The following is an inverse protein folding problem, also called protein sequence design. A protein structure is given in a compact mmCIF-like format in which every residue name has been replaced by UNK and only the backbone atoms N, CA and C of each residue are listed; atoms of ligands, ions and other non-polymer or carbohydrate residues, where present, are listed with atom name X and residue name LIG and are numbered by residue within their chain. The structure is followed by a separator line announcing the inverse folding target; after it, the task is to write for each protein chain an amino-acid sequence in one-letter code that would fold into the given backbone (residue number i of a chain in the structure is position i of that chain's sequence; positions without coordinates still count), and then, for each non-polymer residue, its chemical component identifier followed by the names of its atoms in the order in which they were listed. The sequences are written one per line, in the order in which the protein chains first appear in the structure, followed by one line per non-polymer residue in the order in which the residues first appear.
data_IF_691502620157
#
_entry.id   IF_691502620157
#
_cell.length_a   1.000
_cell.length_b   1.000
_cell.length_c   1.000
_cell.angle_alpha   90.00
_cell.angle_beta   90.00
_cell.angle_gamma   90.00
#
_symmetry.space_group_name_H-M   'P 1'
#
loop_
_entity.id
_entity.type
_entity.pdbx_description
1 polymer ?
#
# COMPACT_ATOMS: atom_id res chain seq x y z
N UNK A 1 12.12 -37.90 -16.88
CA UNK A 1 10.62 -37.48 -17.16
C UNK A 1 10.51 -35.86 -17.29
N UNK A 2 10.50 -35.03 -18.58
CA UNK A 2 10.62 -33.81 -18.15
C UNK A 2 9.20 -33.46 -17.72
N UNK A 3 8.62 -32.64 -16.81
CA UNK A 3 6.91 -32.62 -16.45
C UNK A 3 6.62 -31.41 -17.67
N UNK A 4 5.42 -32.03 -18.61
CA UNK A 4 5.02 -30.79 -19.15
C UNK A 4 4.68 -29.57 -18.69
N UNK A 5 5.34 -28.63 -18.25
CA UNK A 5 4.57 -27.33 -17.69
C UNK A 5 3.29 -26.50 -18.81
N UNK A 6 2.54 -27.15 -17.79
CA UNK A 6 0.86 -26.43 -18.08
C UNK A 6 0.27 -25.04 -17.11
N UNK A 7 0.00 -24.21 -17.96
CA UNK A 7 0.27 -22.86 -17.35
C UNK A 7 -1.25 -23.23 -16.65
N UNK A 8 -1.54 -22.50 -15.39
CA UNK A 8 -2.57 -23.27 -14.12
C UNK A 8 -3.84 -22.28 -14.21
N UNK A 9 -3.68 -21.06 -15.22
CA UNK A 9 -4.95 -20.08 -15.58
C UNK A 9 -5.79 -19.89 -14.57
N UNK A 10 -4.78 -19.33 -13.09
CA UNK A 10 -6.07 -19.25 -12.42
C UNK A 10 -6.36 -17.77 -11.90
N UNK A 11 -6.97 -17.03 -11.89
CA UNK A 11 -8.46 -15.93 -11.84
C UNK A 11 -7.75 -15.08 -10.11
N UNK A 12 -7.37 -13.86 -10.64
CA UNK A 12 -7.74 -12.94 -9.51
C UNK A 12 -8.19 -11.79 -9.91
N UNK A 13 -8.37 -10.17 -9.62
CA UNK A 13 -8.98 -9.33 -9.45
C UNK A 13 -8.35 -8.13 -9.43
N UNK A 14 -8.37 -6.88 -9.82
CA UNK A 14 -7.46 -5.78 -9.78
C UNK A 14 -7.47 -5.16 -8.76
N UNK A 15 -8.64 -4.98 -7.89
CA UNK A 15 -8.49 -4.87 -6.43
C UNK A 15 -8.99 -3.31 -5.93
N UNK A 16 -9.40 -2.83 -6.25
CA UNK A 16 -10.52 -1.53 -6.25
C UNK A 16 -11.52 -2.06 -6.46
N UNK A 17 -12.77 -1.73 -5.46
CA UNK A 17 -14.22 -2.22 -4.90
C UNK A 17 -15.27 -1.26 -4.88
N UNK A 18 -16.40 -1.27 -5.07
CA UNK A 18 -17.19 0.33 -5.14
C UNK A 18 -17.81 -0.32 -3.69
N UNK A 19 -17.58 -0.74 -2.95
CA UNK A 19 -18.38 -1.70 -1.77
C UNK A 19 -17.86 -1.32 -0.81
N UNK A 20 -19.15 -0.53 0.36
CA UNK A 20 -19.30 0.22 1.37
C UNK A 20 -18.96 -1.46 2.36
N UNK A 21 -19.36 -2.23 2.49
CA UNK A 21 -19.51 -3.33 3.95
C UNK A 21 -18.00 -3.71 3.23
N UNK A 22 -16.87 -4.03 4.28
CA UNK A 22 -15.44 -4.78 4.43
C UNK A 22 -15.47 -6.31 4.26
N UNK A 23 -16.71 -6.70 5.69
CA UNK A 23 -16.73 -8.25 5.61
C UNK A 23 -17.72 -8.63 4.40
N UNK A 24 -18.23 -8.53 3.93
CA UNK A 24 -19.39 -9.25 2.64
C UNK A 24 -18.81 -8.43 1.26
N UNK A 25 -17.56 -8.13 1.00
CA UNK A 25 -17.07 -8.17 -0.38
C UNK A 25 -15.60 -9.14 0.16
N UNK A 26 -15.14 -9.11 1.61
CA UNK A 26 -14.10 -10.49 1.56
C UNK A 26 -14.62 -11.28 1.44
N UNK A 27 -15.62 -11.80 1.95
CA UNK A 27 -16.38 -12.70 2.25
C UNK A 27 -16.55 -13.25 0.47
N UNK A 28 -17.20 -12.51 -0.15
CA UNK A 28 -17.27 -12.42 -1.78
C UNK A 28 -16.07 -12.99 -2.36
N UNK A 29 -15.09 -12.07 -1.93
CA UNK A 29 -13.84 -12.37 -2.75
C UNK A 29 -13.29 -13.89 -2.19
N UNK A 30 -13.37 -13.91 -1.32
CA UNK A 30 -12.83 -15.27 -0.60
C UNK A 30 -13.67 -17.11 -1.30
N UNK A 31 -14.77 -16.69 -1.93
CA UNK A 31 -15.98 -17.46 -2.22
C UNK A 31 -15.32 -17.35 -3.54
N UNK A 32 -15.23 -16.30 -4.04
CA UNK A 32 -14.77 -16.25 -6.18
C UNK A 32 -13.76 -16.42 -6.43
N UNK A 33 -12.78 -16.28 -5.59
CA UNK A 33 -11.77 -15.91 -6.10
C UNK A 33 -10.28 -16.41 -4.90
N UNK A 34 -10.93 -17.91 -4.87
CA UNK A 34 -10.23 -18.68 -3.61
C UNK A 34 -8.92 -19.26 -4.00
N UNK A 35 -8.57 -19.23 -4.84
CA UNK A 35 -7.19 -19.63 -5.20
C UNK A 35 -5.65 -18.89 -5.32
N UNK A 36 -6.37 -17.19 -5.44
CA UNK A 36 -5.75 -16.17 -5.70
C UNK A 36 -6.62 -14.82 -4.85
N UNK A 37 -6.67 -14.85 -3.71
CA UNK A 37 -8.06 -13.93 -3.28
C UNK A 37 -6.91 -12.88 -3.04
N UNK A 38 -7.23 -11.64 -3.27
CA UNK A 38 -7.22 -9.87 -3.43
C UNK A 38 -7.84 -9.23 -1.95
N UNK A 39 -6.76 -8.33 -1.27
CA UNK A 39 -7.18 -7.92 -0.46
C UNK A 39 -7.78 -6.31 -1.43
N UNK A 40 -9.43 -6.31 -1.10
CA UNK A 40 -9.85 -5.08 -1.72
C UNK A 40 -9.21 -3.96 -1.04
N UNK A 41 -9.28 -3.05 -2.03
CA UNK A 41 -9.06 -1.08 -1.89
C UNK A 41 -10.69 -0.67 -1.51
N UNK A 42 -11.11 0.14 -0.67
CA UNK A 42 -12.68 0.48 -0.57
C UNK A 42 -12.23 1.93 -1.01
N UNK A 43 -12.84 2.61 -1.67
CA UNK A 43 -12.42 4.22 -2.22
C UNK A 43 -13.52 4.95 -1.31
N UNK A 44 -14.59 3.96 -0.87
CA UNK A 44 -15.91 4.73 0.01
C UNK A 44 -15.05 4.78 1.54
N UNK A 45 -14.12 4.36 1.86
CA UNK A 45 -13.42 5.09 2.98
C UNK A 45 -12.68 5.78 2.62
N UNK A 46 -12.31 6.86 2.99
CA UNK A 46 -11.01 8.21 2.45
C UNK A 46 -9.94 7.53 2.87
N UNK A 47 -9.78 7.20 4.09
CA UNK A 47 -8.07 6.51 4.22
C UNK A 47 -8.09 5.41 2.97
N UNK A 48 -8.93 4.87 2.65
CA UNK A 48 -8.61 3.92 1.92
C UNK A 48 -8.57 4.45 0.04
N UNK A 49 -8.88 5.51 0.12
CA UNK A 49 -8.66 5.80 -1.47
C UNK A 49 -6.94 5.59 -1.42
N UNK A 50 -6.65 5.67 -3.11
CA UNK A 50 -5.34 4.92 -3.42
C UNK A 50 -4.56 6.27 -3.00
N UNK A 51 -4.83 7.50 -2.88
CA UNK A 51 -3.70 8.45 -3.15
C UNK A 51 -3.46 8.82 -1.06
N UNK A 52 -4.59 8.18 -0.57
CA UNK A 52 -4.43 8.59 0.97
C UNK A 52 -4.21 7.54 1.65
N UNK A 53 -4.10 5.92 1.41
CA UNK A 53 -4.18 4.71 1.97
C UNK A 53 -2.56 4.50 2.04
N UNK A 54 -1.74 5.17 1.63
CA UNK A 54 -0.25 4.88 1.71
C UNK A 54 0.48 6.22 2.46
N UNK A 55 -0.36 7.01 2.88
CA UNK A 55 0.70 8.66 2.93
C UNK A 55 1.25 8.39 4.46
N UNK A 56 0.18 7.64 5.65
CA UNK A 56 0.67 7.83 6.73
C UNK A 56 2.10 7.11 7.25
N UNK A 57 2.36 8.37 7.60
CA UNK A 57 4.12 8.34 8.15
C UNK A 57 5.18 8.77 6.94
N UNK A 58 4.80 9.58 6.02
CA UNK A 58 5.09 10.63 5.19
C UNK A 58 5.39 11.66 5.65
N UNK A 59 6.79 11.93 5.55
CA UNK A 59 7.32 13.26 6.14
C UNK A 59 6.60 14.40 5.30
N UNK A 60 6.08 15.66 6.36
CA UNK A 60 5.73 16.96 5.63
C UNK A 60 4.56 16.23 5.11
N UNK A 61 3.48 15.34 5.64
CA UNK A 61 2.22 15.75 5.30
C UNK A 61 1.49 16.32 6.32
N UNK A 62 0.57 17.15 5.89
CA UNK A 62 -0.85 18.32 6.52
C UNK A 62 -1.72 18.03 5.44
N UNK A 63 -3.24 18.40 6.47
CA UNK A 63 -4.43 18.44 5.79
C UNK A 63 -4.27 20.06 5.87
N UNK A 64 -4.90 20.34 4.66
CA UNK A 64 -5.23 22.28 4.70
C UNK A 64 -6.15 22.34 3.88
N UNK A 65 -7.42 22.72 4.52
CA UNK A 65 -8.92 23.10 3.86
C UNK A 65 -9.61 21.58 3.02
N UNK A 66 -9.10 20.47 3.67
CA UNK A 66 -10.06 19.36 3.12
C UNK A 66 -9.31 18.39 2.36
N UNK A 67 -7.98 18.60 1.92
CA UNK A 67 -6.85 18.35 1.24
C UNK A 67 -5.59 17.85 2.08
N UNK A 68 -4.98 16.55 1.40
CA UNK A 68 -3.69 16.33 2.09
C UNK A 68 -2.42 16.64 0.89
N UNK A 69 -1.59 17.08 1.00
CA UNK A 69 -0.46 17.86 1.41
C UNK A 69 0.67 17.98 1.48
N UNK A 70 2.22 17.81 1.23
CA UNK A 70 2.85 17.38 1.77
C UNK A 70 3.73 18.81 1.57
N UNK A 71 3.76 19.68 3.32
CA UNK A 71 4.55 21.05 3.32
C UNK A 71 6.08 21.00 3.59
N UNK A 72 6.74 21.23 2.54
CA UNK A 72 8.41 21.14 2.50
C UNK A 72 9.04 22.44 3.28
N UNK A 73 7.66 23.71 3.39
CA UNK A 73 8.95 24.69 3.77
C UNK A 73 8.23 25.09 5.41
N UNK A 74 7.46 24.16 6.03
CA UNK A 74 7.37 23.91 7.42
C UNK A 74 9.10 23.85 7.79
N UNK A 75 8.99 24.70 9.38
CA UNK A 75 10.75 24.33 9.93
C UNK A 75 10.87 23.09 10.34
N UNK A 76 9.71 22.46 10.74
CA UNK A 76 9.90 20.54 11.26
C UNK A 76 10.25 19.95 9.93
N UNK A 77 9.95 20.06 8.90
CA UNK A 77 10.61 19.14 7.49
C UNK A 77 11.66 18.44 7.85
N UNK A 78 12.80 19.57 7.56
CA UNK A 78 13.66 18.70 7.45
C UNK A 78 14.26 17.58 8.84
N UNK A 79 13.84 17.98 10.05
CA UNK A 79 14.01 17.13 11.06
C UNK A 79 12.90 15.93 11.23
N UNK A 80 11.34 16.04 10.22
CA UNK A 80 10.48 15.00 10.22
C UNK A 80 11.80 14.30 8.80
N UNK A 81 12.25 14.52 7.63
CA UNK A 81 12.88 13.70 7.34
C UNK A 81 14.31 13.17 7.57
N UNK A 82 14.89 13.58 8.61
CA UNK A 82 16.12 12.76 9.17
C UNK A 82 15.45 11.82 9.94
N UNK A 83 14.69 11.89 11.14
CA UNK A 83 13.68 11.13 11.45
C UNK A 83 13.05 10.05 10.65
N UNK A 84 12.60 10.31 9.61
CA UNK A 84 12.14 8.97 8.07
C UNK A 84 13.62 8.32 7.88
N UNK A 85 14.97 9.20 7.56
CA UNK A 85 15.98 8.20 7.55
C UNK A 85 16.34 6.72 8.48
N UNK A 86 16.55 7.84 9.73
CA UNK A 86 17.25 7.00 10.81
C UNK A 86 15.67 6.00 10.97
N UNK A 87 14.30 5.81 10.96
CA UNK A 87 13.50 4.76 10.85
C UNK A 87 13.87 4.11 9.57
N UNK A 88 14.14 4.18 8.61
CA UNK A 88 13.81 3.67 7.07
C UNK A 88 15.45 2.53 7.78
N UNK A 89 16.51 3.33 8.06
CA UNK A 89 17.57 2.62 8.40
C UNK A 89 17.64 1.36 9.38
N UNK A 90 16.64 2.02 10.34
CA UNK A 90 16.47 0.68 11.80
C UNK A 90 15.69 0.11 11.15
N UNK A 91 14.98 -0.13 10.40
CA UNK A 91 13.95 -1.31 9.83
C UNK A 91 14.32 -2.11 8.98
N UNK A 92 15.53 -1.37 7.91
CA UNK A 92 16.50 -2.29 7.03
C UNK A 92 17.49 -3.04 7.94
N UNK A 93 17.93 -2.32 9.13
CA UNK A 93 18.77 -2.58 9.68
C UNK A 93 18.23 -4.30 10.62
N UNK A 94 17.02 -4.02 10.69
CA UNK A 94 16.19 -5.14 11.73
C UNK A 94 16.41 -4.60 13.18
N UNK A 95 16.69 -3.27 13.59
CA UNK A 95 16.85 -2.41 14.98
C UNK A 95 15.81 -2.22 15.17
N UNK A 96 14.55 -1.60 14.16
CA UNK A 96 13.20 -1.85 14.48
C UNK A 96 11.96 -2.54 13.61
N UNK A 97 11.13 -3.12 14.30
CA UNK A 97 10.26 -4.06 13.60
C UNK A 97 9.60 -3.08 12.87
N UNK A 98 8.87 -3.27 12.01
CA UNK A 98 8.31 -2.57 10.97
C UNK A 98 6.84 -2.23 11.09
N UNK A 99 5.75 -3.20 11.59
CA UNK A 99 4.84 -3.36 12.32
C UNK A 99 4.62 -2.38 13.68
N UNK A 100 6.03 -2.04 13.91
CA UNK A 100 5.43 -1.00 14.95
C UNK A 100 6.51 0.07 14.61
N UNK A 101 6.81 0.32 13.42
CA UNK A 101 7.27 1.26 12.87
C UNK A 101 6.30 2.42 12.06
N UNK A 102 6.73 3.47 11.88
CA UNK A 102 6.24 4.92 10.79
C UNK A 102 5.56 4.09 9.81
N UNK A 103 6.09 2.79 9.22
CA UNK A 103 5.81 2.27 7.74
C UNK A 103 4.12 1.53 7.90
N UNK A 104 3.86 1.44 9.28
CA UNK A 104 2.40 0.58 9.23
C UNK A 104 1.30 1.33 8.85
N UNK A 105 0.58 0.39 8.61
CA UNK A 105 -0.78 0.97 8.10
C UNK A 105 -1.82 0.73 9.13
N UNK A 106 -2.34 2.45 9.64
CA UNK A 106 -3.33 2.12 11.01
C UNK A 106 -4.46 1.96 10.40
N UNK A 107 -5.69 2.30 11.76
CA UNK A 107 -7.04 1.49 11.70
C UNK A 107 -7.65 2.42 10.66
N UNK A 108 -7.09 3.55 9.88
CA UNK A 108 -8.26 3.81 9.26
C UNK A 108 -7.89 4.02 7.67
N UNK A 109 -6.01 3.37 7.41
CA UNK A 109 -5.34 3.14 5.87
C UNK A 109 -6.15 1.40 5.70
N UNK A 110 -5.58 0.76 6.90
CA UNK A 110 -5.26 -0.56 6.96
C UNK A 110 -6.85 -1.34 7.21
N UNK A 111 -7.60 -0.49 7.68
CA UNK A 111 -8.87 -1.09 8.36
C UNK A 111 -9.35 -2.74 7.50
N UNK A 112 -9.55 -2.49 6.45
CA UNK A 112 -9.94 -3.99 5.42
C UNK A 112 -9.10 -4.89 5.30
N UNK A 113 -7.65 -4.10 5.62
CA UNK A 113 -6.49 -5.62 5.32
C UNK A 113 -6.38 -5.81 6.07
N UNK A 114 -6.53 -5.61 7.95
CA UNK A 114 -6.84 -6.34 8.88
C UNK A 114 -8.01 -7.71 9.23
N UNK A 115 -9.70 -6.90 8.20
CA UNK A 115 -10.44 -7.85 8.25
C UNK A 115 -10.09 -8.68 7.47
N UNK A 116 -9.16 -8.57 5.99
CA UNK A 116 -9.10 -9.52 5.08
C UNK A 116 -7.93 -10.41 5.70
N UNK A 117 -7.10 -10.12 6.33
CA UNK A 117 -5.89 -11.47 7.02
C UNK A 117 -6.93 -12.13 7.91
N UNK A 118 -7.35 -11.68 8.71
CA UNK A 118 -7.93 -11.99 9.72
C UNK A 118 -9.04 -13.57 9.30
N UNK A 119 -10.16 -12.76 8.13
CA UNK A 119 -11.03 -13.80 7.25
C UNK A 119 -9.97 -14.30 6.19
N UNK A 120 -9.10 -14.57 6.22
CA UNK A 120 -8.10 -15.84 5.49
C UNK A 120 -7.15 -16.85 6.87
N UNK A 121 -7.23 -16.49 7.78
CA UNK A 121 -6.58 -17.04 8.36
C UNK A 121 -7.78 -18.20 9.36
N UNK A 122 -8.89 -17.98 9.23
CA UNK A 122 -9.83 -18.66 9.31
C UNK A 122 -10.19 -19.64 7.94
N UNK A 123 -9.58 -19.53 7.43
CA UNK A 123 -10.04 -20.69 6.22
C UNK A 123 -8.86 -21.24 5.60
N UNK A 124 -9.96 -22.86 6.00
CA UNK A 124 -8.93 -24.04 6.06
C UNK A 124 -7.39 -24.12 5.07
N UNK A 125 -8.00 -23.49 3.86
CA UNK A 125 -6.65 -23.74 2.54
C UNK A 125 -6.99 -22.46 2.25
N UNK A 126 -5.98 -21.63 2.16
CA UNK A 126 -5.85 -20.35 1.49
C UNK A 126 -5.80 -20.03 0.04
N UNK A 127 -5.56 -21.15 -0.41
CA UNK A 127 -5.09 -20.96 -2.43
C UNK A 127 -4.11 -21.54 -2.38
N UNK A 128 -3.17 -20.78 -3.45
CA UNK A 128 -2.04 -20.84 -4.04
C UNK A 128 -1.03 -19.51 -3.57
N UNK A 129 -1.83 -18.39 -3.61
CA UNK A 129 -1.19 -17.20 -3.24
C UNK A 129 -1.90 -16.24 -2.81
N UNK A 130 -1.56 -15.08 -2.31
CA UNK A 130 -2.36 -14.12 -1.26
C UNK A 130 -2.14 -12.87 -2.87
N UNK A 131 -3.15 -12.40 -2.71
CA UNK A 131 -3.01 -10.98 -3.39
C UNK A 131 -2.78 -9.48 -2.60
N UNK A 132 -1.95 -8.70 -2.51
CA UNK A 132 -1.25 -7.14 -1.69
C UNK A 132 -1.82 -6.06 -2.78
N UNK A 133 -1.24 -5.28 -2.85
CA UNK A 133 -1.55 -4.26 -3.83
C UNK A 133 -1.44 -2.77 -3.09
N UNK A 134 -0.42 -1.85 -3.67
CA UNK A 134 -0.02 -0.57 -3.59
C UNK A 134 0.42 0.31 -4.63
N UNK A 135 0.33 1.74 -4.51
CA UNK A 135 0.20 2.58 -5.50
C UNK A 135 1.57 2.74 -5.44
N UNK A 136 1.96 3.08 -6.89
CA UNK A 136 3.36 3.43 -7.57
C UNK A 136 3.89 4.60 -7.12
N UNK A 137 5.10 5.01 -6.93
CA UNK A 137 5.98 5.98 -6.75
C UNK A 137 5.90 6.83 -7.89
N UNK A 138 5.80 7.09 -9.37
CA UNK A 138 5.60 7.54 -10.39
C UNK A 138 3.83 8.68 -9.83
N UNK A 139 2.53 7.54 -9.52
CA UNK A 139 1.03 8.49 -9.75
C UNK A 139 1.10 9.07 -8.55
N UNK A 140 1.92 8.67 -7.12
CA UNK A 140 2.08 9.25 -5.69
C UNK A 140 2.57 10.98 -5.57
N UNK A 141 3.87 10.53 -6.60
CA UNK A 141 4.90 12.16 -6.68
C UNK A 141 3.93 12.64 -7.76
N UNK A 142 3.10 12.58 -8.78
CA UNK A 142 2.62 13.24 -9.61
C UNK A 142 1.24 13.69 -9.15
N UNK A 143 0.77 12.64 -8.28
CA UNK A 143 -0.87 12.92 -7.70
C UNK A 143 -1.15 13.66 -6.78
N UNK A 144 0.10 13.67 -5.65
CA UNK A 144 0.52 14.88 -4.64
C UNK A 144 0.99 16.24 -4.61
N UNK A 145 0.99 17.29 -3.83
CA UNK A 145 1.58 18.39 -4.00
C UNK A 145 2.17 18.74 -2.36
N UNK A 146 2.77 19.94 -3.13
CA UNK A 146 3.39 20.72 -1.96
C UNK A 146 2.76 22.11 -1.93
N UNK A 147 2.87 23.27 -0.66
CA UNK A 147 2.29 24.24 -0.22
C UNK A 147 1.75 24.66 -1.32
N UNK A 148 2.79 25.21 -2.49
CA UNK A 148 2.25 25.68 -3.52
C UNK A 148 1.50 24.89 -4.90
N UNK A 149 1.36 23.74 -4.64
CA UNK A 149 0.36 23.27 -5.68
C UNK A 149 1.40 22.68 -6.42
N UNK A 150 2.58 22.27 -6.48
CA UNK A 150 3.82 21.84 -7.33
C UNK A 150 3.52 20.51 -6.60
N UNK A 151 3.63 19.64 -8.20
CA UNK A 151 4.01 18.00 -7.81
C UNK A 151 5.09 17.88 -7.25
N UNK A 152 4.65 16.68 -6.71
CA UNK A 152 6.18 16.07 -5.43
C UNK A 152 7.31 16.17 -6.46
N UNK A 153 6.87 15.34 -7.43
CA UNK A 153 7.80 14.61 -8.60
C UNK A 153 8.91 15.97 -8.99
N UNK A 154 9.02 17.18 -8.32
CA UNK A 154 10.14 18.45 -8.83
C UNK A 154 10.55 18.49 -7.47
N UNK A 155 10.46 17.78 -6.32
CA UNK A 155 11.53 17.87 -5.02
C UNK A 155 12.13 16.45 -4.61
N UNK A 156 13.55 16.79 -5.37
CA UNK A 156 14.71 15.37 -5.26
C UNK A 156 14.39 14.88 -4.47
N UNK A 157 14.37 15.55 -2.83
CA UNK A 157 14.12 14.88 -1.79
C UNK A 157 12.93 13.73 -1.59
N UNK A 158 11.52 14.46 -1.92
CA UNK A 158 10.31 13.45 -1.89
C UNK A 158 10.62 11.96 -2.91
N UNK A 159 11.43 12.33 -4.45
CA UNK A 159 11.65 11.72 -4.84
C UNK A 159 12.30 10.40 -5.13
N UNK A 160 13.44 10.33 -3.47
CA UNK A 160 13.85 9.57 -2.79
C UNK A 160 13.15 9.40 -1.36
N UNK A 161 12.40 9.80 -0.88
CA UNK A 161 11.40 9.32 0.02
C UNK A 161 10.54 8.22 -0.20
N UNK A 162 9.83 9.12 -1.16
CA UNK A 162 7.95 8.37 -1.59
C UNK A 162 8.59 7.00 -2.28
N UNK A 163 9.78 6.34 -2.97
CA UNK A 163 9.64 5.01 -3.33
C UNK A 163 10.49 3.98 -2.00
N UNK A 164 11.41 4.62 -0.75
CA UNK A 164 11.44 3.85 0.19
C UNK A 164 10.03 4.02 1.01
N UNK A 165 9.29 4.83 1.35
CA UNK A 165 8.02 5.06 1.96
C UNK A 165 6.95 3.74 1.63
N UNK A 166 7.13 3.39 -0.01
CA UNK A 166 6.08 2.74 -0.23
C UNK A 166 6.78 0.87 -0.24
N UNK A 167 7.99 1.22 -0.59
CA UNK A 167 8.73 -0.22 -0.22
C UNK A 167 8.63 -1.14 1.26
N UNK A 168 8.71 0.19 2.09
CA UNK A 168 8.63 -0.42 3.26
C UNK A 168 6.69 -0.56 3.66
N UNK A 169 6.39 -0.28 3.44
CA UNK A 169 4.66 -0.19 3.00
C UNK A 169 4.28 -1.23 2.47
N UNK A 170 5.05 -2.01 1.32
CA UNK A 170 4.33 -2.74 0.85
C UNK A 170 5.32 -3.95 1.78
N UNK A 171 6.58 -3.88 2.30
CA UNK A 171 6.96 -4.63 3.01
C UNK A 171 6.14 -5.35 4.39
N UNK A 172 5.54 -4.45 4.95
CA UNK A 172 4.48 -4.41 5.97
C UNK A 172 3.45 -5.23 5.52
N UNK A 173 2.93 -5.14 4.38
CA UNK A 173 1.86 -6.09 3.93
C UNK A 173 2.50 -7.32 3.77
N UNK A 174 3.42 -7.46 3.07
CA UNK A 174 4.19 -9.08 2.91
C UNK A 174 4.13 -9.78 4.00
N UNK A 175 4.78 -9.43 5.16
CA UNK A 175 5.20 -10.01 6.43
C UNK A 175 3.99 -10.05 6.89
N UNK A 176 2.04 -9.43 6.98
CA UNK A 176 1.45 -9.86 7.55
C UNK A 176 0.58 -10.73 6.76
N UNK A 177 0.68 -10.94 5.20
CA UNK A 177 0.06 -11.75 4.54
C UNK A 177 1.34 -13.14 4.25
N UNK A 178 2.28 -12.78 4.57
CA UNK A 178 2.89 -14.39 4.78
C UNK A 178 2.83 -15.05 5.77
N UNK A 179 2.45 -14.89 7.00
CA UNK A 179 1.72 -15.75 7.69
C UNK A 179 0.80 -16.35 7.99
N UNK A 180 0.07 -16.11 6.72
CA UNK A 180 -0.91 -17.24 6.24
C UNK A 180 -0.29 -18.61 5.49
N UNK A 181 1.01 -18.36 5.48
CA UNK A 181 1.88 -19.79 4.79
C UNK A 181 2.02 -19.63 2.92
N UNK A 182 1.87 -18.42 2.73
CA UNK A 182 1.19 -18.62 1.24
C UNK A 182 2.60 -17.49 0.21
N UNK A 183 2.74 -17.98 -1.18
CA UNK A 183 3.28 -16.83 -1.61
C UNK A 183 2.43 -15.50 -1.49
N UNK A 184 3.04 -14.28 -1.66
CA UNK A 184 2.24 -13.21 -1.67
C UNK A 184 2.59 -12.08 -2.83
N UNK A 185 1.39 -12.11 -3.40
CA UNK A 185 1.74 -11.11 -4.63
C UNK A 185 1.39 -9.69 -4.25
N UNK A 186 2.31 -9.30 -4.32
CA UNK A 186 2.20 -7.41 -4.55
C UNK A 186 1.92 -6.70 -5.90
N UNK A 187 0.78 -6.23 -6.05
CA UNK A 187 0.79 -5.30 -7.09
C UNK A 187 1.15 -4.01 -7.04
N UNK A 188 1.85 -3.39 -7.99
CA UNK A 188 2.20 -1.96 -8.17
C UNK A 188 1.06 -1.22 -9.29
N UNK A 189 0.28 -0.31 -8.24
CA UNK A 189 -0.99 0.31 -9.47
C UNK A 189 -0.61 1.37 -9.96
N UNK A 190 0.15 1.97 -11.54
CA UNK A 190 0.63 3.24 -11.51
C UNK A 190 -0.51 3.75 -12.95
N UNK A 191 -1.46 4.36 -12.43
CA UNK A 191 -2.25 4.61 -13.56
C UNK A 191 -1.97 6.02 -14.07
N UNK A 192 -1.11 6.76 -13.54
CA UNK A 192 -0.92 8.23 -14.31
C UNK A 192 0.25 7.97 -14.91
N UNK A 193 1.31 7.00 -15.24
CA UNK A 193 2.27 6.43 -16.24
C UNK A 193 0.93 6.05 -17.48
N UNK A 194 0.00 5.27 -17.56
CA UNK A 194 -0.48 5.40 -18.72
C UNK A 194 -1.04 6.35 -19.73
N UNK A 195 -1.05 7.99 -18.71
CA UNK A 195 -1.83 9.27 -19.12
C UNK A 195 -0.15 10.01 -19.47
N UNK A 196 0.86 9.51 -19.32
CA UNK A 196 2.37 10.17 -19.75
C UNK A 196 2.38 10.05 -20.59
N UNK A 197 2.71 11.05 -21.68
CA UNK A 197 3.09 11.07 -23.05
C UNK A 197 1.70 10.71 -23.88
N UNK A 198 0.99 10.84 -23.59
CA UNK A 198 -0.76 10.67 -24.93
C UNK A 198 -1.19 11.78 -24.82
#
# INVERSE_FOLDING_TARGET
MTRSWLPGALGTLIGSMPHRDPQRVIDLIVQAMGDIPVWPQLPAYEGERMMVQYLEGLPGLRAHGGHILVDTEQAQFDSELVAFYQDFMDVEAGLLDIRESRFQMGKRTGGTFRKFVQRLEQTPRAGRAVKGQIVGPFTLLTGLTDAQRKPLLYDDRLCDVVPKHLGLKARWQIEHLRSLGQPVIVFLDEPSMAGYGS
#
